data_IF_320801819933
#
_entry.id   IF_320801819933
#
_cell.length_a   1.000
_cell.length_b   1.000
_cell.length_c   1.000
_cell.angle_alpha   90.00
_cell.angle_beta   90.00
_cell.angle_gamma   90.00
#
_symmetry.space_group_name_H-M   'P 1'
#
loop_
_entity.id
_entity.type
_entity.pdbx_description
1 polymer ?
#
# COMPACT_ATOMS: atom_id res chain seq x y z
N UNK A 1 14.35 -37.69 34.11
CA UNK A 1 13.83 -36.97 34.78
C UNK A 1 15.29 -35.53 34.28
N UNK A 2 16.40 -35.74 34.70
CA UNK A 2 17.45 -34.58 34.65
C UNK A 2 17.63 -34.66 32.88
N UNK A 3 17.88 -35.99 32.35
CA UNK A 3 18.40 -35.82 30.93
C UNK A 3 16.82 -35.26 29.74
N UNK A 4 15.84 -35.88 30.35
CA UNK A 4 14.46 -35.03 29.69
C UNK A 4 14.34 -33.42 29.75
N UNK A 5 14.95 -32.77 31.00
CA UNK A 5 15.01 -31.87 30.96
C UNK A 5 15.78 -30.98 29.96
N UNK A 6 16.97 -31.46 30.30
CA UNK A 6 17.82 -31.10 29.40
C UNK A 6 17.64 -31.05 27.50
N UNK A 7 17.20 -32.01 27.08
CA UNK A 7 16.79 -32.44 25.70
C UNK A 7 15.54 -31.13 25.56
N UNK A 8 14.85 -30.88 26.62
CA UNK A 8 13.39 -30.00 26.02
C UNK A 8 14.33 -28.24 26.06
N UNK A 9 15.14 -28.38 27.38
CA UNK A 9 15.50 -26.91 27.04
C UNK A 9 16.19 -26.72 25.69
N UNK A 10 16.99 -27.66 25.46
CA UNK A 10 18.10 -27.73 24.32
C UNK A 10 16.87 -27.61 23.03
N UNK A 11 15.62 -27.33 23.22
CA UNK A 11 14.87 -27.81 21.59
C UNK A 11 14.06 -26.36 21.70
N UNK A 12 13.92 -25.98 22.90
CA UNK A 12 13.22 -24.73 23.04
C UNK A 12 14.47 -23.34 22.18
N UNK A 13 15.80 -23.56 23.38
CA UNK A 13 16.49 -22.60 22.78
C UNK A 13 16.92 -22.91 20.95
N UNK A 14 17.05 -23.73 20.53
CA UNK A 14 17.37 -24.25 19.09
C UNK A 14 15.64 -23.42 17.82
N UNK A 15 14.51 -23.65 18.22
CA UNK A 15 13.29 -23.07 17.98
C UNK A 15 13.36 -21.69 17.61
N UNK A 16 13.62 -21.00 19.36
CA UNK A 16 13.30 -19.92 19.83
C UNK A 16 14.54 -18.98 18.59
N UNK A 17 16.14 -19.26 18.78
CA UNK A 17 16.45 -18.66 17.62
C UNK A 17 16.01 -18.87 16.15
N UNK A 18 15.24 -19.70 15.58
CA UNK A 18 15.12 -19.74 14.34
C UNK A 18 13.43 -18.80 13.73
N UNK A 19 12.81 -18.17 15.50
CA UNK A 19 11.75 -17.29 14.97
C UNK A 19 12.32 -15.86 14.94
N UNK A 20 13.55 -15.41 14.63
CA UNK A 20 14.36 -14.61 14.16
C UNK A 20 14.95 -14.17 13.15
N UNK A 21 14.45 -15.42 12.44
CA UNK A 21 14.58 -15.43 11.29
C UNK A 21 13.60 -14.89 10.03
N UNK A 22 13.52 -13.55 10.15
CA UNK A 22 12.28 -12.70 9.64
C UNK A 22 12.36 -13.11 8.02
N UNK A 23 10.98 -13.85 6.89
CA UNK A 23 11.26 -14.10 6.22
C UNK A 23 11.32 -12.58 4.70
N UNK A 24 11.95 -12.68 3.42
CA UNK A 24 11.72 -11.17 2.97
C UNK A 24 10.20 -10.96 2.88
N UNK A 25 9.91 -10.09 3.72
CA UNK A 25 8.48 -9.33 3.60
C UNK A 25 7.94 -8.91 2.08
N UNK A 26 9.21 -8.90 1.16
CA UNK A 26 8.38 -7.98 0.01
C UNK A 26 9.00 -9.52 -1.12
N UNK A 27 7.81 -9.56 -2.16
CA UNK A 27 8.31 -9.82 -3.37
C UNK A 27 9.02 -9.45 -4.28
N UNK A 28 9.99 -10.22 -4.58
CA UNK A 28 11.14 -9.73 -5.35
C UNK A 28 10.61 -8.80 -6.17
N UNK A 29 11.41 -8.17 -5.76
CA UNK A 29 11.69 -6.90 -6.62
C UNK A 29 12.84 -6.70 -7.80
N UNK A 30 11.47 -6.45 -9.18
CA UNK A 30 12.28 -6.20 -10.11
C UNK A 30 12.38 -5.01 -10.11
N UNK A 31 13.84 -4.54 -10.38
CA UNK A 31 14.25 -3.09 -10.75
C UNK A 31 13.69 -2.81 -12.38
N UNK A 32 13.66 -1.33 -11.77
CA UNK A 32 12.30 -1.04 -13.15
C UNK A 32 11.14 -0.96 -13.48
N UNK A 33 10.55 -2.11 -12.73
CA UNK A 33 9.24 -2.41 -12.70
C UNK A 33 8.32 -1.93 -11.92
N UNK A 34 7.59 -0.88 -12.28
CA UNK A 34 6.14 -1.01 -11.12
C UNK A 34 5.51 -1.91 -11.09
N UNK A 35 5.36 -1.76 -9.35
CA UNK A 35 5.16 -3.45 -9.01
C UNK A 35 3.56 -3.24 -8.10
N UNK A 36 3.60 -1.83 -8.49
CA UNK A 36 1.86 -1.42 -8.08
C UNK A 36 0.89 -1.93 -8.79
N UNK A 37 -0.67 -1.28 -8.53
CA UNK A 37 -1.56 -1.25 -9.81
C UNK A 37 -1.56 -0.62 -10.26
N UNK A 38 -1.70 -1.06 -11.71
CA UNK A 38 -1.41 -0.23 -13.10
C UNK A 38 -2.01 1.45 -12.86
N UNK A 39 -1.19 2.36 -13.00
CA UNK A 39 -1.62 3.70 -13.39
C UNK A 39 -2.97 3.69 -14.22
N UNK A 40 -4.01 4.48 -14.09
CA UNK A 40 -5.06 4.58 -14.71
C UNK A 40 -5.42 6.33 -15.00
N UNK A 41 -6.10 6.64 -15.54
CA UNK A 41 -6.10 7.83 -15.67
C UNK A 41 -7.37 8.26 -14.28
N UNK A 42 -7.51 9.54 -14.09
CA UNK A 42 -8.22 10.30 -13.12
C UNK A 42 -9.68 9.97 -13.29
N UNK A 43 -10.24 9.97 -14.91
CA UNK A 43 -11.44 9.61 -15.45
C UNK A 43 -11.70 8.54 -15.33
N UNK A 44 -10.65 7.82 -15.31
CA UNK A 44 -11.39 5.84 -15.35
C UNK A 44 -11.55 5.36 -14.45
N UNK A 45 -12.74 5.51 -14.08
CA UNK A 45 -13.21 5.46 -12.80
C UNK A 45 -14.98 5.55 -13.01
N UNK A 46 -16.09 5.12 -12.28
CA UNK A 46 -17.30 4.51 -12.56
C UNK A 46 -18.23 5.85 -12.55
N UNK A 47 -17.28 7.17 -11.61
CA UNK A 47 -18.33 8.55 -11.61
C UNK A 47 -18.16 9.14 -12.89
N UNK A 48 -16.84 8.93 -13.86
CA UNK A 48 -16.32 9.73 -14.78
C UNK A 48 -17.06 8.77 -16.15
N UNK A 49 -16.89 7.59 -15.57
CA UNK A 49 -17.27 6.83 -17.36
C UNK A 49 -15.82 6.51 -18.40
N UNK A 50 -14.90 7.27 -18.15
CA UNK A 50 -13.43 7.47 -18.96
C UNK A 50 -13.61 8.57 -19.45
N UNK A 51 -14.63 9.63 -19.47
CA UNK A 51 -15.00 10.76 -19.89
C UNK A 51 -13.72 11.68 -18.82
N UNK A 52 -13.31 12.69 -19.79
CA UNK A 52 -12.30 13.68 -19.74
C UNK A 52 -12.99 14.91 -19.24
N UNK A 53 -13.20 15.08 -20.13
CA UNK A 53 -14.35 16.78 -20.31
C UNK A 53 -14.93 16.78 -19.09
N UNK A 54 -15.86 15.85 -18.53
CA UNK A 54 -16.96 15.53 -17.25
C UNK A 54 -15.37 16.14 -16.45
N UNK A 55 -14.65 15.45 -16.34
CA UNK A 55 -13.89 15.54 -15.21
C UNK A 55 -13.41 16.25 -15.02
N UNK A 56 -12.70 17.18 -15.83
CA UNK A 56 -12.09 18.81 -16.18
C UNK A 56 -12.92 19.41 -15.60
N UNK A 57 -14.02 19.74 -15.95
CA UNK A 57 -15.39 20.52 -15.66
C UNK A 57 -15.13 20.07 -14.13
N UNK A 58 -15.31 18.94 -13.32
CA UNK A 58 -15.93 18.57 -12.12
C UNK A 58 -14.73 19.62 -11.62
N UNK A 59 -13.03 18.89 -11.66
CA UNK A 59 -12.08 19.58 -11.22
C UNK A 59 -11.73 20.93 -11.10
N UNK A 60 -12.29 21.63 -12.45
CA UNK A 60 -12.28 23.40 -12.48
C UNK A 60 -13.56 23.65 -11.49
N UNK A 61 -14.77 23.26 -11.38
CA UNK A 61 -15.56 23.89 -10.48
C UNK A 61 -15.57 23.23 -9.06
N UNK A 62 -14.88 22.72 -8.82
CA UNK A 62 -13.98 22.14 -7.04
C UNK A 62 -13.50 23.37 -6.30
N UNK A 63 -12.45 23.75 -7.73
CA UNK A 63 -11.08 24.74 -7.50
C UNK A 63 -11.78 26.11 -6.85
N UNK A 64 -13.03 26.39 -7.90
CA UNK A 64 -14.41 27.38 -7.49
C UNK A 64 -14.56 27.48 -6.56
N UNK A 65 -14.77 26.74 -5.91
CA UNK A 65 -15.71 26.13 -4.73
C UNK A 65 -14.83 26.58 -3.07
N UNK A 66 -13.30 27.01 -3.71
CA UNK A 66 -12.61 26.84 -2.48
C UNK A 66 -11.50 28.36 -3.09
N UNK A 67 -11.77 28.70 -4.32
CA UNK A 67 -11.45 30.34 -4.33
C UNK A 67 -11.80 31.34 -3.74
N UNK A 68 -11.48 31.93 -2.58
CA UNK A 68 -12.23 32.86 -1.59
C UNK A 68 -12.35 34.24 -2.34
N UNK A 69 -11.88 34.61 -3.71
CA UNK A 69 -12.42 35.59 -4.63
C UNK A 69 -13.49 35.14 -5.01
N UNK A 70 -14.01 34.10 -5.48
CA UNK A 70 -14.94 33.92 -5.38
C UNK A 70 -16.50 33.31 -5.02
N UNK A 71 -15.97 33.23 -3.37
CA UNK A 71 -16.80 33.09 -1.85
C UNK A 71 -17.24 34.11 -1.84
N UNK A 72 -16.54 35.28 -1.51
CA UNK A 72 -16.85 36.29 -0.99
C UNK A 72 -17.13 37.78 -1.28
N UNK A 73 -17.21 37.46 -3.03
CA UNK A 73 -17.99 38.29 -3.46
C UNK A 73 -19.48 38.92 -3.85
#
# INVERSE_FOLDING_TARGET
MKKSVLIVSAMLAAFGLAACGERPQVNVYQQGKYQGKADTAPYDNPAFGKDKAKWEAAVRARGQGQDEYTRGG
#
